data_IF_103031041021
#
_entry.id   IF_103031041021
#
_cell.length_a   1.000
_cell.length_b   1.000
_cell.length_c   1.000
_cell.angle_alpha   90.00
_cell.angle_beta   90.00
_cell.angle_gamma   90.00
#
_symmetry.space_group_name_H-M   'P 1'
#
loop_
_entity.id
_entity.type
_entity.pdbx_description
1 polymer ?
#
# COMPACT_ATOMS: atom_id res chain seq x y z
N UNK A 1 6.28 -4.79 6.77
CA UNK A 1 5.76 -6.39 6.29
C UNK A 1 5.14 -6.51 4.45
N UNK A 2 5.41 -6.21 3.95
CA UNK A 2 4.50 -6.58 2.36
C UNK A 2 3.46 -7.24 3.12
N UNK A 3 2.07 -6.32 2.44
CA UNK A 3 1.30 -6.71 2.54
C UNK A 3 0.37 -7.42 1.56
N UNK A 4 -0.25 -8.51 1.67
CA UNK A 4 -0.63 -9.20 0.45
C UNK A 4 -2.17 -9.78 0.62
N UNK A 5 -3.06 -10.16 0.24
CA UNK A 5 -4.72 -10.67 0.37
C UNK A 5 -4.74 -11.59 -1.03
N UNK A 6 -4.47 -12.90 -1.35
CA UNK A 6 -4.98 -13.66 -2.66
C UNK A 6 -6.29 -13.59 -2.43
N UNK A 7 -6.98 -13.68 -1.06
CA UNK A 7 -8.26 -13.91 -1.80
C UNK A 7 -9.52 -12.64 -2.27
N UNK A 8 -9.16 -11.73 -1.99
CA UNK A 8 -9.11 -10.57 -2.71
C UNK A 8 -8.54 -10.82 -4.31
N UNK A 9 -7.73 -10.70 -4.36
CA UNK A 9 -6.98 -11.17 -5.70
C UNK A 9 -7.84 -12.08 -6.67
N UNK A 10 -8.31 -13.70 -6.20
CA UNK A 10 -8.61 -14.31 -6.66
C UNK A 10 -10.05 -13.64 -7.39
N UNK A 11 -10.68 -12.72 -5.96
CA UNK A 11 -12.16 -12.80 -6.36
C UNK A 11 -12.41 -11.01 -7.85
N UNK A 12 -11.16 -10.29 -7.84
CA UNK A 12 -11.25 -9.24 -8.94
C UNK A 12 -10.74 -10.14 -10.07
N UNK A 13 -10.07 -10.81 -10.16
CA UNK A 13 -9.26 -11.76 -11.12
C UNK A 13 -10.72 -12.32 -12.00
N UNK A 14 -11.75 -12.76 -11.19
CA UNK A 14 -13.47 -13.15 -11.46
C UNK A 14 -14.01 -11.98 -11.93
N UNK A 15 -13.80 -11.02 -11.43
CA UNK A 15 -14.55 -9.70 -12.13
C UNK A 15 -14.12 -9.26 -13.44
N UNK A 16 -12.45 -8.96 -13.50
CA UNK A 16 -11.80 -9.20 -14.90
C UNK A 16 -12.92 -9.85 -15.89
N UNK A 17 -12.62 -11.11 -15.79
CA UNK A 17 -12.65 -12.23 -16.77
C UNK A 17 -14.68 -12.24 -17.03
N UNK A 18 -14.98 -11.81 -15.95
CA UNK A 18 -16.69 -11.64 -16.59
C UNK A 18 -17.39 -10.10 -16.71
N UNK A 19 -16.50 -8.86 -16.23
CA UNK A 19 -17.29 -7.66 -16.29
C UNK A 19 -15.94 -6.80 -17.47
N UNK A 20 -15.46 -7.15 -18.46
CA UNK A 20 -14.40 -6.51 -19.07
C UNK A 20 -14.24 -5.24 -19.54
N UNK A 21 -15.71 -4.83 -19.30
CA UNK A 21 -15.94 -3.17 -19.27
C UNK A 21 -15.83 -2.31 -18.33
N UNK A 22 -15.73 -2.67 -17.29
CA UNK A 22 -15.95 -2.08 -15.99
C UNK A 22 -14.82 -2.39 -15.01
N UNK A 23 -13.67 -3.06 -15.36
CA UNK A 23 -12.68 -4.24 -15.00
C UNK A 23 -11.55 -3.69 -16.37
N UNK A 24 -10.45 -2.92 -16.13
CA UNK A 24 -9.62 -2.70 -16.97
C UNK A 24 -8.28 -3.48 -16.38
N UNK A 25 -7.06 -3.80 -17.21
CA UNK A 25 -5.76 -3.64 -16.80
C UNK A 25 -4.97 -2.64 -17.02
N UNK A 26 -4.57 -1.80 -16.14
CA UNK A 26 -3.73 -0.43 -15.89
C UNK A 26 -2.03 -0.96 -15.28
N UNK A 27 -1.46 -0.46 -16.12
CA UNK A 27 0.17 -0.55 -15.72
C UNK A 27 0.85 0.93 -15.49
N UNK A 28 1.70 0.57 -14.06
CA UNK A 28 2.56 1.74 -13.94
C UNK A 28 4.11 1.20 -13.76
N UNK A 29 4.86 1.97 -14.49
CA UNK A 29 6.54 1.86 -13.83
C UNK A 29 6.84 2.29 -13.01
N UNK A 30 8.18 1.69 -12.04
CA UNK A 30 8.37 1.95 -11.07
C UNK A 30 8.53 2.96 -10.80
N UNK A 31 8.04 4.21 -9.56
CA UNK A 31 8.17 5.78 -9.09
C UNK A 31 7.41 6.11 -10.19
N UNK A 32 6.22 5.59 -10.88
CA UNK A 32 4.81 6.37 -10.98
C UNK A 32 3.91 6.59 -9.75
N UNK A 33 3.32 7.76 -9.94
CA UNK A 33 2.20 7.69 -8.63
C UNK A 33 1.20 6.92 -9.10
N UNK A 34 0.26 6.23 -8.44
CA UNK A 34 -0.81 5.51 -8.63
C UNK A 34 -2.22 6.78 -7.78
N UNK A 35 -1.52 6.97 -6.82
CA UNK A 35 -3.02 7.80 -5.66
C UNK A 35 -1.89 9.30 -5.18
N UNK A 36 -2.32 10.32 -5.43
CA UNK A 36 -1.73 11.25 -5.17
C UNK A 36 -2.42 12.10 -4.23
N UNK A 37 -2.00 12.09 -2.67
CA UNK A 37 -2.46 13.14 -1.60
C UNK A 37 -2.97 13.91 -1.97
N UNK A 38 -3.97 14.44 -1.49
CA UNK A 38 -5.08 15.14 -0.98
C UNK A 38 -5.47 15.53 -2.57
N UNK A 39 -5.74 14.62 -3.48
CA UNK A 39 -6.45 14.73 -4.72
C UNK A 39 -7.64 14.53 -4.97
N UNK A 40 -8.49 14.75 -6.03
CA UNK A 40 -9.88 13.72 -5.67
C UNK A 40 -9.60 12.13 -6.41
N UNK A 41 -10.42 11.58 -5.39
CA UNK A 41 -10.07 10.30 -6.05
C UNK A 41 -10.82 9.66 -7.37
N UNK A 42 -10.14 9.01 -8.04
CA UNK A 42 -11.20 9.38 -9.67
C UNK A 42 -11.22 7.75 -10.07
N UNK A 43 -10.16 6.91 -9.85
CA UNK A 43 -10.29 5.35 -9.67
C UNK A 43 -10.11 4.59 -8.56
N UNK A 44 -10.45 3.42 -8.59
CA UNK A 44 -10.33 2.32 -7.35
C UNK A 44 -9.70 1.26 -8.07
N UNK A 45 -8.41 0.67 -7.18
CA UNK A 45 -7.37 -0.21 -7.97
C UNK A 45 -7.22 -1.43 -6.85
N UNK A 46 -7.07 -2.89 -7.57
CA UNK A 46 -6.25 -3.64 -6.45
C UNK A 46 -5.51 -4.12 -7.36
N UNK A 47 -4.23 -4.41 -6.48
CA UNK A 47 -2.89 -4.76 -7.03
C UNK A 47 -2.84 -6.03 -7.43
N UNK A 48 -2.57 -6.52 -8.87
CA UNK A 48 -2.58 -7.56 -9.05
C UNK A 48 -1.22 -8.36 -9.25
N UNK A 49 0.17 -7.35 -9.14
CA UNK A 49 1.22 -7.54 -9.20
C UNK A 49 2.17 -6.77 -8.56
N UNK A 50 3.30 -6.67 -8.41
CA UNK A 50 3.92 -5.52 -7.93
C UNK A 50 3.83 -5.28 -6.38
N UNK A 51 4.93 -4.35 -6.34
CA UNK A 51 5.18 -3.17 -4.80
C UNK A 51 4.45 -1.85 -4.96
N UNK A 52 3.48 -1.13 -4.21
CA UNK A 52 3.06 -0.38 -4.10
C UNK A 52 3.90 0.14 -2.55
N UNK A 53 4.09 1.63 -2.30
CA UNK A 53 4.13 2.50 -1.06
C UNK A 53 3.39 2.97 -0.78
N UNK A 54 2.36 3.36 -0.12
CA UNK A 54 1.82 4.19 0.80
C UNK A 54 2.44 5.46 1.76
N UNK A 55 2.37 6.71 1.37
CA UNK A 55 3.39 7.15 2.18
C UNK A 55 2.55 9.10 2.47
N UNK A 56 2.72 9.57 3.76
CA UNK A 56 2.17 11.05 3.84
C UNK A 56 3.35 11.76 3.49
N UNK A 57 3.39 13.03 2.64
CA UNK A 57 3.96 14.24 2.69
C UNK A 57 3.73 15.48 3.61
N UNK A 58 4.35 15.52 4.65
CA UNK A 58 4.41 16.48 5.69
C UNK A 58 4.60 17.97 5.07
N UNK A 59 4.81 18.94 5.86
CA UNK A 59 4.77 20.67 5.32
C UNK A 59 6.16 20.66 4.77
N UNK A 60 7.04 19.65 5.24
CA UNK A 60 8.27 19.85 5.55
C UNK A 60 8.95 19.91 4.08
N UNK A 61 8.00 18.98 3.29
CA UNK A 61 8.43 17.82 2.42
C UNK A 61 8.66 16.28 2.43
N UNK A 62 9.05 15.71 3.37
CA UNK A 62 9.34 14.69 3.97
C UNK A 62 8.17 14.00 4.03
N UNK A 63 8.30 12.61 3.32
CA UNK A 63 7.69 11.46 3.21
C UNK A 63 7.73 10.73 4.35
N UNK A 64 7.01 9.90 4.81
CA UNK A 64 6.20 9.29 6.12
C UNK A 64 6.08 7.74 5.03
N UNK A 65 6.65 6.76 5.13
CA UNK A 65 5.78 5.19 4.49
C UNK A 65 5.01 4.90 5.48
N UNK A 66 4.31 4.93 5.19
CA UNK A 66 2.85 4.25 6.52
C UNK A 66 3.12 3.02 6.07
N UNK A 67 3.25 2.32 4.93
CA UNK A 67 2.75 0.77 4.71
C UNK A 67 3.81 0.47 3.07
N UNK A 68 3.84 -0.66 2.66
CA UNK A 68 4.04 -1.11 1.46
C UNK A 68 2.98 -2.35 1.81
N UNK A 69 2.70 -2.30 0.15
CA UNK A 69 1.36 -3.35 -0.48
C UNK A 69 1.83 -3.59 -1.56
N UNK A 70 1.51 -4.75 -1.99
CA UNK A 70 1.50 -6.13 -2.96
C UNK A 70 0.52 -6.85 -3.49
N UNK A 71 0.65 -7.49 -3.93
CA UNK A 71 -0.80 -8.44 -4.76
C UNK A 71 -1.95 -8.87 -4.37
N UNK A 72 -3.46 -8.36 -4.23
CA UNK A 72 -4.28 -8.43 -3.80
C UNK A 72 -4.73 -7.50 -2.52
N UNK A 73 -3.68 -6.62 -2.20
CA UNK A 73 -3.93 -5.17 -1.61
C UNK A 73 -4.90 -4.12 -2.48
N UNK A 74 -6.03 -3.81 -2.42
CA UNK A 74 -7.19 -2.85 -2.91
C UNK A 74 -6.44 -1.08 -2.39
N UNK A 75 -6.87 -0.42 -3.05
CA UNK A 75 -6.58 1.27 -3.29
C UNK A 75 -7.48 2.08 -3.27
N UNK A 76 -7.65 3.05 -2.71
CA UNK A 76 -9.06 4.06 -2.98
C UNK A 76 -10.35 3.72 -2.26
N UNK A 77 -10.11 2.94 -1.76
CA UNK A 77 -11.65 1.98 -0.79
C UNK A 77 -11.79 2.94 -0.05
N UNK A 78 -10.99 3.41 1.04
CA UNK A 78 -11.28 4.40 2.01
C UNK A 78 -11.62 5.57 1.71
N UNK A 79 -10.98 6.36 0.92
CA UNK A 79 -11.08 7.61 -0.02
C UNK A 79 -12.89 7.60 -0.12
N UNK A 80 -13.38 6.39 -0.91
CA UNK A 80 -14.37 6.10 -1.56
C UNK A 80 -15.46 6.02 -0.64
N UNK A 81 -15.46 5.51 0.34
CA UNK A 81 -16.27 4.90 1.45
C UNK A 81 -16.64 6.29 1.92
N UNK A 82 -15.63 6.97 2.73
CA UNK A 82 -15.68 8.02 3.41
C UNK A 82 -15.95 9.69 2.92
N UNK A 83 -16.26 9.34 1.60
CA UNK A 83 -16.16 10.73 0.23
C UNK A 83 -15.19 11.33 0.93
N UNK A 84 -13.49 10.81 0.78
CA UNK A 84 -13.20 12.03 0.82
C UNK A 84 -11.78 12.20 -0.27
N UNK A 85 -10.77 13.35 -0.36
CA UNK A 85 -9.75 13.25 -1.29
C UNK A 85 -8.64 11.92 -0.67
N UNK A 86 -7.53 11.28 -1.74
CA UNK A 86 -6.57 10.77 -1.27
C UNK A 86 -6.36 11.14 -0.15
N UNK A 87 -5.78 10.08 0.62
CA UNK A 87 -6.21 10.27 2.54
C UNK A 87 -4.23 10.11 2.30
N UNK A 88 -3.51 9.49 1.33
CA UNK A 88 -1.97 9.56 1.24
C UNK A 88 -1.78 9.07 -0.17
N UNK A 89 -0.59 9.74 0.11
CA UNK A 89 0.02 9.46 -1.91
C UNK A 89 0.61 7.50 -2.20
N UNK A 90 0.61 6.77 -3.28
CA UNK A 90 0.27 5.68 -3.47
C UNK A 90 1.42 5.88 -4.26
N UNK A 91 2.79 5.15 -4.86
CA UNK A 91 3.72 4.66 -5.35
C UNK A 91 3.76 3.94 -5.87
N UNK A 92 4.18 3.55 -7.21
CA UNK A 92 5.10 2.22 -7.76
C UNK A 92 6.56 1.72 -6.87
N UNK A 93 6.79 1.45 -6.97
CA UNK A 93 8.22 0.92 -5.81
C UNK A 93 9.08 -0.28 -7.22
N UNK A 94 8.21 -0.85 -7.33
CA UNK A 94 8.62 -1.86 -8.72
C UNK A 94 7.74 -1.76 -9.67
N UNK A 95 7.80 -2.21 -10.99
CA UNK A 95 6.48 -2.26 -12.26
C UNK A 95 5.43 -3.12 -11.41
N UNK A 96 4.06 -2.76 -11.60
CA UNK A 96 2.85 -2.53 -10.75
C UNK A 96 2.06 -2.86 -12.29
N UNK A 97 1.01 -3.81 -11.69
CA UNK A 97 -0.34 -3.85 -12.77
C UNK A 97 -1.14 -4.25 -11.99
N UNK A 98 -2.03 -3.52 -12.03
CA UNK A 98 -3.61 -3.70 -11.05
C UNK A 98 -4.85 -3.49 -11.86
N UNK A 99 -6.01 -4.49 -11.78
CA UNK A 99 -7.06 -4.19 -11.80
C UNK A 99 -7.61 -2.85 -11.40
N UNK A 100 -8.11 -2.11 -12.71
CA UNK A 100 -8.91 -0.46 -12.38
C UNK A 100 -10.28 -0.33 -12.77
N UNK A 101 -11.26 0.10 -11.64
CA UNK A 101 -12.24 0.05 -11.77
C UNK A 101 -13.09 1.30 -11.68
N UNK A 102 -13.75 1.87 -12.14
CA UNK A 102 -14.57 3.16 -12.05
C UNK A 102 -15.35 3.45 -11.29
N UNK A 103 -15.29 4.40 -10.60
CA UNK A 103 -16.53 4.68 -9.13
C UNK A 103 -17.62 3.88 -9.37
N UNK A 104 -18.28 4.44 -10.02
CA UNK A 104 -20.11 3.78 -9.96
C UNK A 104 -20.45 2.40 -10.28
N UNK A 105 -18.75 1.38 -10.88
CA UNK A 105 -19.29 0.23 -10.63
C UNK A 105 -18.60 -0.48 -9.21
N UNK A 106 -17.67 0.36 -8.56
CA UNK A 106 -17.20 -0.09 -7.15
C UNK A 106 -18.30 0.36 -5.82
N UNK A 107 -19.44 1.23 -6.47
CA UNK A 107 -20.28 1.73 -5.36
C UNK A 107 -21.30 0.86 -5.63
N UNK A 108 -21.50 0.14 -7.22
CA UNK A 108 -22.46 -1.22 -7.54
C UNK A 108 -21.74 -2.28 -6.54
N UNK A 109 -20.62 -2.91 -6.86
CA UNK A 109 -20.64 -3.79 -5.49
C UNK A 109 -20.20 -3.69 -4.20
N UNK A 110 -20.42 -2.83 -3.45
CA UNK A 110 -20.77 -2.41 -2.03
C UNK A 110 -21.93 -2.66 -1.97
N UNK A 111 -22.70 -1.60 -2.85
CA UNK A 111 -24.60 -1.90 -2.43
C UNK A 111 -24.76 -3.26 -2.47
N UNK A 112 -24.28 -3.97 -3.31
CA UNK A 112 -24.95 -5.38 -3.92
C UNK A 112 -24.65 -6.97 -4.19
N UNK A 113 -23.33 -6.60 -3.61
CA UNK A 113 -22.33 -7.79 -3.53
C UNK A 113 -21.70 -8.04 -2.20
N UNK A 114 -22.36 -9.43 -1.45
CA UNK A 114 -21.88 -9.27 0.03
C UNK A 114 -20.44 -9.91 0.00
N UNK A 115 -19.88 -10.69 -1.14
CA UNK A 115 -18.68 -11.52 -0.80
C UNK A 115 -17.93 -10.27 -0.74
N UNK A 116 -18.08 -9.47 -1.40
CA UNK A 116 -16.71 -8.37 -2.09
C UNK A 116 -17.14 -7.29 -0.54
N UNK A 117 -17.76 -7.04 0.23
CA UNK A 117 -18.00 -6.39 1.46
C UNK A 117 -17.04 -7.07 2.31
N UNK A 118 -17.31 -8.63 2.76
CA UNK A 118 -17.06 -9.16 3.30
C UNK A 118 -15.23 -9.38 3.62
N UNK A 119 -14.88 -9.28 2.10
CA UNK A 119 -13.13 -9.35 1.81
C UNK A 119 -13.31 -7.59 2.12
N UNK A 120 -13.42 -6.80 1.74
CA UNK A 120 -13.08 -5.92 2.47
C UNK A 120 -13.39 -4.95 3.77
N UNK A 121 -14.49 -5.90 4.45
CA UNK A 121 -14.28 -6.11 6.24
C UNK A 121 -12.89 -6.59 6.72
N UNK A 122 -12.41 -7.48 6.35
CA UNK A 122 -11.57 -8.34 6.45
C UNK A 122 -10.41 -7.87 6.10
N UNK A 123 -10.26 -6.76 5.06
CA UNK A 123 -8.80 -6.28 4.75
C UNK A 123 -8.94 -5.00 5.50
N UNK A 124 -10.06 -4.31 5.96
CA UNK A 124 -9.68 -3.41 6.91
C UNK A 124 -9.79 -3.91 8.42
N UNK A 125 -10.35 -5.09 8.85
CA UNK A 125 -9.49 -5.25 10.26
C UNK A 125 -7.95 -5.75 10.56
N UNK A 126 -7.56 -6.61 9.06
CA UNK A 126 -6.24 -6.65 9.18
C UNK A 126 -5.58 -5.53 8.99
N UNK A 127 -5.83 -4.35 8.48
CA UNK A 127 -5.17 -2.79 8.23
C UNK A 127 -4.90 -2.36 9.73
N UNK A 128 -6.34 -2.56 10.24
CA UNK A 128 -6.23 -2.19 12.04
C UNK A 128 -5.52 -2.76 12.48
N UNK A 129 -5.10 -4.31 12.44
CA UNK A 129 -4.38 -5.25 13.59
C UNK A 129 -3.14 -4.50 13.22
N UNK A 130 -2.83 -4.09 11.65
CA UNK A 130 -0.93 -3.99 11.30
C UNK A 130 -0.72 -2.54 11.72
N UNK A 131 -1.59 -2.29 11.24
CA UNK A 131 -1.23 -0.19 12.08
C UNK A 131 -0.96 -0.02 13.05
N UNK A 132 -2.06 -0.56 13.54
CA UNK A 132 -1.71 -0.83 15.46
C UNK A 132 -0.42 -1.56 16.15
N UNK A 133 -0.13 -2.41 15.89
CA UNK A 133 0.89 -3.36 16.20
C UNK A 133 1.89 -2.54 15.50
N UNK A 134 2.34 -2.01 14.42
CA UNK A 134 3.15 -1.09 13.79
C UNK A 134 3.91 0.15 14.62
N UNK A 135 2.31 0.80 15.48
CA UNK A 135 2.55 1.94 15.47
C UNK A 135 3.30 1.77 17.37
N UNK A 136 2.74 0.52 17.75
CA UNK A 136 3.11 0.38 19.24
C UNK A 136 4.30 0.42 18.87
N UNK A 137 5.01 -0.62 17.88
CA UNK A 137 6.20 -1.17 18.36
C UNK A 137 7.31 -0.57 17.64
N UNK A 138 6.86 0.79 16.75
CA UNK A 138 7.91 1.64 16.53
C UNK A 138 7.81 2.74 17.54
N UNK A 139 6.83 2.93 18.49
CA UNK A 139 6.77 3.57 19.71
C UNK A 139 7.89 2.97 20.85
N UNK A 140 8.23 2.33 21.00
CA UNK A 140 8.52 1.61 22.06
C UNK A 140 9.95 0.78 21.36
N UNK A 141 10.07 0.15 20.30
CA UNK A 141 11.50 -0.28 20.43
C UNK A 141 12.31 0.49 19.59
N UNK A 142 13.65 0.70 19.59
CA UNK A 142 15.01 1.52 19.12
C UNK A 142 15.02 1.29 17.38
N UNK A 143 15.26 2.44 17.09
CA UNK A 143 15.25 2.32 15.49
C UNK A 143 16.43 1.15 14.76
N UNK A 144 17.34 0.86 15.69
CA UNK A 144 18.40 -0.51 15.01
C UNK A 144 17.18 -1.67 15.09
N UNK A 145 16.58 -1.77 16.02
CA UNK A 145 15.78 -2.77 16.22
C UNK A 145 14.64 -3.03 14.97
N UNK A 146 14.26 -1.88 14.75
CA UNK A 146 12.89 -1.56 13.55
C UNK A 146 14.09 -1.88 12.33
N UNK A 147 15.03 -1.69 12.07
CA UNK A 147 16.25 -1.72 10.72
C UNK A 147 15.92 -3.03 10.55
N UNK A 148 16.63 -4.00 11.67
CA UNK A 148 17.15 -5.03 11.81
C UNK A 148 15.58 -5.79 10.97
N UNK A 149 14.43 -5.62 11.56
CA UNK A 149 13.58 -6.41 11.21
C UNK A 149 12.94 -6.26 9.81
N UNK A 150 12.94 -4.86 9.02
CA UNK A 150 13.05 -4.36 7.98
C UNK A 150 13.84 -4.98 6.86
N UNK A 151 15.37 -5.34 7.47
CA UNK A 151 16.48 -5.89 6.76
C UNK A 151 16.18 -7.48 6.75
N UNK A 152 15.70 -7.99 7.64
CA UNK A 152 14.91 -9.20 7.64
C UNK A 152 13.94 -9.70 6.36
N UNK A 153 13.17 -8.59 6.41
CA UNK A 153 11.63 -8.74 5.47
C UNK A 153 12.42 -8.62 4.04
N UNK A 154 13.71 -7.21 4.00
CA UNK A 154 14.05 -7.06 2.60
C UNK A 154 14.39 -8.39 1.92
N UNK A 155 14.88 -9.20 2.66
CA UNK A 155 15.50 -10.46 2.35
C UNK A 155 14.50 -11.86 2.20
N UNK A 156 13.00 -11.70 2.78
CA UNK A 156 12.61 -12.79 2.89
C UNK A 156 11.81 -12.88 1.99
N UNK A 157 11.63 -11.57 1.25
CA UNK A 157 10.54 -10.94 0.34
C UNK A 157 10.87 -10.51 -0.89
N UNK A 158 12.36 -10.94 -0.88
CA UNK A 158 13.38 -10.08 -2.36
C UNK A 158 12.81 -8.82 -2.62
N UNK A 159 12.25 -7.96 -1.53
CA UNK A 159 12.25 -6.20 -1.56
C UNK A 159 13.34 -5.74 -2.16
N UNK A 160 13.46 -4.87 -2.82
CA UNK A 160 14.77 -4.04 -3.26
C UNK A 160 13.87 -2.38 -2.80
N UNK A 161 14.22 -2.07 -1.35
CA UNK A 161 14.45 -0.51 -0.95
C UNK A 161 15.44 0.39 -1.40
N UNK A 162 15.09 1.58 -1.86
CA UNK A 162 15.94 2.57 -1.75
C UNK A 162 15.71 2.90 -0.56
N UNK A 163 17.39 3.64 -0.09
CA UNK A 163 17.50 4.39 1.71
C UNK A 163 16.81 5.15 1.77
N UNK A 164 16.19 5.82 0.96
CA UNK A 164 15.44 6.75 0.89
C UNK A 164 14.19 6.16 1.76
N UNK A 165 13.40 5.23 0.82
CA UNK A 165 12.29 4.34 1.29
C UNK A 165 12.41 3.76 2.61
N UNK A 166 13.63 2.72 3.05
CA UNK A 166 13.95 2.73 4.50
C UNK A 166 14.03 3.59 5.19
N UNK A 167 14.69 5.13 4.86
CA UNK A 167 14.83 6.32 6.04
C UNK A 167 13.20 6.44 6.39
N UNK A 168 12.38 6.94 5.05
CA UNK A 168 11.17 7.18 5.41
C UNK A 168 9.88 5.92 5.88
N UNK A 169 10.32 4.50 5.59
CA UNK A 169 9.51 4.09 6.59
C UNK A 169 9.84 4.02 8.17
N UNK A 170 11.11 4.49 8.35
CA UNK A 170 12.03 4.71 9.57
C UNK A 170 11.42 5.48 10.62
N UNK A 171 10.69 6.35 9.62
CA UNK A 171 10.94 7.90 10.26
C UNK A 171 12.09 8.47 10.84
N UNK A 172 13.37 8.29 10.13
CA UNK A 172 14.39 8.97 9.99
C UNK A 172 15.19 9.54 9.39
N UNK A 173 16.18 10.18 8.87
CA UNK A 173 17.05 10.45 7.89
C UNK A 173 17.93 9.64 7.13
N UNK A 174 18.01 9.73 6.06
CA UNK A 174 19.09 8.70 5.46
C UNK A 174 20.88 8.70 5.93
N UNK A 175 20.82 10.29 6.47
CA UNK A 175 22.27 10.19 7.00
C UNK A 175 22.16 9.28 8.55
N UNK A 176 20.98 9.34 9.12
CA UNK A 176 20.62 8.78 10.17
C UNK A 176 21.05 6.95 10.04
N UNK A 177 19.95 6.74 9.09
CA UNK A 177 20.25 5.37 8.49
C UNK A 177 21.49 5.00 8.55
N UNK A 178 23.04 5.50 7.61
CA UNK A 178 23.89 5.51 6.95
C UNK A 178 24.76 5.22 8.49
N UNK A 179 24.91 6.06 9.42
CA UNK A 179 25.34 5.94 11.12
C UNK A 179 24.60 4.35 11.53
N UNK A 180 23.79 3.94 11.42
CA UNK A 180 23.24 3.03 12.27
C UNK A 180 23.74 1.75 11.37
N UNK A 181 23.29 1.76 9.84
CA UNK A 181 24.08 0.54 9.09
C UNK A 181 25.56 0.50 9.29
N UNK A 182 26.65 1.70 9.59
CA UNK A 182 27.64 1.69 9.94
C UNK A 182 27.92 1.10 10.99
N UNK A 183 27.32 1.48 12.23
CA UNK A 183 27.54 0.62 13.72
C UNK A 183 27.02 -0.84 13.97
N UNK A 184 26.31 -1.25 13.03
CA UNK A 184 25.49 -2.65 12.85
C UNK A 184 27.00 -3.21 11.85
N UNK A 185 27.25 -2.84 11.78
CA UNK A 185 29.03 -4.22 10.85
C UNK A 185 29.44 -4.27 11.61
#
# INVERSE_FOLDING_TARGET
>A
MLRTNQAFLNYFEGLYNNHKNDVVLKHFSRDENILIQDQPLSKLRLIKEGIVKCYFTEENAKEYIVEFLGNGEILGEVELIKNIHCLCGVKAVSDVTVYETNIAFFKSLVKNDLLFNHLLLDSFAERIINTSSRASYQQLYTVERSLTQLLNMQASQEIQMSKEDMAAYLGITVRSLNRILKDMK
#
